data_IF_595314935943
#
_entry.id   IF_595314935943
#
_cell.length_a   1.000
_cell.length_b   1.000
_cell.length_c   1.000
_cell.angle_alpha   90.00
_cell.angle_beta   90.00
_cell.angle_gamma   90.00
#
_symmetry.space_group_name_H-M   'P 1'
#
loop_
_entity.id
_entity.type
_entity.pdbx_description
1 polymer ?
#
# COMPACT_ATOMS: atom_id res chain seq x y z
N UNK A 1 25.36 8.53 4.81
CA UNK A 1 23.44 8.22 5.34
C UNK A 1 22.63 7.98 3.99
N UNK A 2 22.89 8.64 3.25
CA UNK A 2 21.62 8.98 1.88
C UNK A 2 21.14 7.58 1.25
N UNK A 3 22.16 6.46 1.12
CA UNK A 3 22.04 5.63 0.26
C UNK A 3 20.76 4.67 0.86
N UNK A 4 21.12 4.58 2.01
CA UNK A 4 20.45 3.58 2.93
C UNK A 4 18.83 4.25 3.22
N UNK A 5 18.44 5.45 2.84
CA UNK A 5 17.08 6.11 3.08
C UNK A 5 16.67 5.78 1.89
N UNK A 6 17.05 5.74 0.59
CA UNK A 6 16.18 5.33 -0.97
C UNK A 6 16.20 3.58 -0.37
N UNK A 7 17.30 3.03 -0.11
CA UNK A 7 16.19 1.80 0.29
C UNK A 7 15.11 1.19 0.92
N UNK A 8 15.72 2.16 1.91
CA UNK A 8 14.06 2.10 2.98
C UNK A 8 12.68 2.42 2.59
N UNK A 9 13.14 3.61 1.32
CA UNK A 9 12.12 3.64 0.93
C UNK A 9 11.22 2.97 0.01
N UNK A 10 12.22 2.21 -0.95
CA UNK A 10 11.75 1.38 -1.47
C UNK A 10 10.56 0.35 -1.13
N UNK A 11 11.38 -0.24 0.63
CA UNK A 11 10.82 -1.32 1.19
C UNK A 11 9.48 -0.62 2.02
N UNK A 12 9.43 0.49 2.18
CA UNK A 12 8.36 1.07 3.38
C UNK A 12 7.09 1.32 2.14
N UNK A 13 7.34 1.52 0.54
CA UNK A 13 6.60 1.36 -0.57
C UNK A 13 5.84 0.39 -0.96
N UNK A 14 6.66 -0.89 -0.70
CA UNK A 14 6.11 -1.95 -1.07
C UNK A 14 5.32 -2.64 0.25
N UNK A 15 5.95 -2.26 1.83
CA UNK A 15 5.44 -2.86 3.28
C UNK A 15 3.74 -2.03 3.17
N UNK A 16 3.94 -0.93 2.45
CA UNK A 16 2.41 0.04 2.18
C UNK A 16 1.35 -0.88 1.74
N UNK A 17 1.84 -1.43 0.72
CA UNK A 17 1.09 -1.91 -0.50
C UNK A 17 0.63 -3.55 0.08
N UNK A 18 1.82 -4.08 0.48
CA UNK A 18 1.19 -5.40 1.43
C UNK A 18 0.31 -5.20 2.48
N UNK A 19 0.47 -4.12 3.18
CA UNK A 19 -0.42 -3.91 4.39
C UNK A 19 -1.95 -3.27 3.94
N UNK A 20 -1.82 -2.60 2.98
CA UNK A 20 -3.78 -2.44 2.59
C UNK A 20 -4.00 -3.47 1.76
N UNK A 21 -3.01 -4.39 0.89
CA UNK A 21 -3.76 -5.86 0.72
C UNK A 21 -3.99 -6.90 1.67
N UNK A 22 -3.23 -6.90 2.60
CA UNK A 22 -3.67 -7.39 4.05
C UNK A 22 -5.20 -6.94 4.64
N UNK A 23 -4.94 -5.21 5.03
CA UNK A 23 -6.46 -4.46 4.95
C UNK A 23 -7.59 -4.92 4.16
N UNK A 24 -7.26 -4.86 2.89
CA UNK A 24 -8.36 -5.40 2.40
C UNK A 24 -8.97 -6.54 2.82
N UNK A 25 -8.20 -7.84 2.98
CA UNK A 25 -8.55 -9.32 3.26
C UNK A 25 -9.16 -9.18 3.66
N UNK A 26 -8.46 -8.67 5.34
CA UNK A 26 -9.11 -8.81 6.08
C UNK A 26 -10.81 -8.09 6.30
N UNK A 27 -10.91 -6.99 6.03
CA UNK A 27 -11.80 -6.38 5.19
C UNK A 27 -13.22 -7.05 4.55
N UNK A 28 -12.79 -7.96 3.73
CA UNK A 28 -13.25 -8.64 2.40
C UNK A 28 -13.93 -9.95 3.66
N UNK A 29 -12.95 -10.40 4.38
CA UNK A 29 -13.45 -11.72 5.61
C UNK A 29 -14.71 -11.16 6.13
N UNK A 30 -14.26 -10.30 6.84
CA UNK A 30 -15.38 -9.24 7.95
C UNK A 30 -16.93 -8.96 6.81
N UNK A 31 -16.76 -8.48 5.97
CA UNK A 31 -17.69 -8.41 4.70
C UNK A 31 -18.76 -9.38 3.83
N UNK A 32 -18.18 -10.32 4.47
CA UNK A 32 -18.69 -11.97 4.05
C UNK A 32 -20.55 -11.82 4.53
N UNK A 33 -21.42 -10.92 4.43
CA UNK A 33 -22.56 -10.69 4.67
C UNK A 33 -23.38 -12.26 4.14
N UNK A 34 -23.76 -13.14 4.68
CA UNK A 34 -24.40 -14.07 4.86
C UNK A 34 -26.00 -13.47 4.11
N UNK A 35 -26.29 -13.09 3.33
CA UNK A 35 -27.95 -13.22 2.64
C UNK A 35 -28.49 -14.52 2.64
N UNK A 36 -30.02 -14.28 3.74
CA UNK A 36 -30.98 -15.33 3.38
C UNK A 36 -31.81 -14.73 3.35
N UNK A 37 -33.00 -16.12 2.37
CA UNK A 37 -34.28 -15.52 2.53
C UNK A 37 -35.61 -16.76 3.18
N UNK A 38 -36.20 -16.44 4.23
CA UNK A 38 -36.66 -17.30 5.04
C UNK A 38 -37.75 -16.95 4.93
N UNK A 39 -39.10 -18.08 4.39
CA UNK A 39 -40.36 -17.71 4.32
C UNK A 39 -40.73 -18.17 5.38
N UNK A 40 -42.13 -17.41 5.51
CA UNK A 40 -43.08 -16.82 7.11
C UNK A 40 -44.56 -16.81 6.79
N UNK A 41 -45.69 -17.47 7.70
CA UNK A 41 -47.05 -17.14 7.22
C UNK A 41 -47.18 -15.74 8.10
N UNK A 42 -48.13 -14.64 7.28
CA UNK A 42 -48.71 -13.71 8.84
C UNK A 42 -49.24 -14.24 9.80
N UNK A 43 -49.24 -13.25 10.60
CA UNK A 43 -49.94 -13.83 12.31
C UNK A 43 -51.14 -13.67 11.93
N UNK A 44 -52.21 -13.06 11.16
CA UNK A 44 -53.27 -12.80 11.11
C UNK A 44 -53.91 -13.71 9.85
N UNK A 45 -55.23 -14.20 9.99
CA UNK A 45 -55.41 -14.67 8.42
C UNK A 45 -56.37 -13.86 7.91
N UNK A 46 -56.42 -13.68 6.64
CA UNK A 46 -55.51 -15.00 5.83
C UNK A 46 -54.49 -14.99 5.62
N UNK A 47 -54.10 -16.17 6.49
CA UNK A 47 -52.63 -16.54 6.57
C UNK A 47 -52.14 -17.02 4.98
N UNK A 48 -50.98 -15.39 4.74
CA UNK A 48 -50.66 -15.40 3.69
C UNK A 48 -48.95 -15.58 3.72
N UNK A 49 -48.57 -16.11 2.41
CA UNK A 49 -46.89 -16.33 2.82
C UNK A 49 -46.02 -14.90 2.53
N UNK A 50 -45.30 -14.78 3.22
CA UNK A 50 -43.99 -13.23 3.12
C UNK A 50 -42.59 -13.89 3.68
N UNK A 51 -41.86 -13.21 2.44
CA UNK A 51 -40.43 -13.21 2.38
C UNK A 51 -39.46 -12.77 3.07
N UNK A 52 -38.83 -12.81 4.63
CA UNK A 52 -38.21 -12.46 4.90
C UNK A 52 -36.74 -12.17 4.46
N UNK A 53 -36.46 -11.44 4.51
CA UNK A 53 -34.78 -11.24 4.17
C UNK A 53 -34.07 -11.20 5.31
N UNK A 54 -33.25 -12.02 5.53
CA UNK A 54 -32.51 -12.21 6.80
C UNK A 54 -30.91 -11.67 6.27
N UNK A 55 -30.45 -10.63 7.48
CA UNK A 55 -28.74 -10.99 6.82
C UNK A 55 -28.00 -11.36 8.22
N UNK A 56 -26.98 -12.10 7.84
CA UNK A 56 -26.26 -12.45 9.28
C UNK A 56 -24.60 -12.06 8.44
N UNK A 57 -24.06 -11.96 9.46
CA UNK A 57 -22.66 -12.22 9.01
C UNK A 57 -22.03 -13.64 9.78
N UNK A 58 -21.37 -14.19 8.66
CA UNK A 58 -20.96 -15.31 8.79
C UNK A 58 -19.36 -15.47 9.81
N UNK A 59 -19.70 -15.79 11.03
CA UNK A 59 -18.95 -15.24 12.15
C UNK A 59 -17.83 -16.80 12.21
N UNK A 60 -17.30 -16.88 11.13
CA UNK A 60 -16.67 -18.20 10.61
C UNK A 60 -14.88 -18.07 11.02
N UNK A 61 -14.80 -16.55 11.67
CA UNK A 61 -13.19 -16.55 11.41
C UNK A 61 -12.76 -16.00 13.05
N UNK A 62 -14.33 -15.98 13.86
CA UNK A 62 -13.24 -15.36 15.15
C UNK A 62 -13.70 -16.06 16.64
N UNK A 63 -12.91 -16.86 16.92
CA UNK A 63 -12.79 -17.64 18.50
C UNK A 63 -12.76 -16.24 19.48
N UNK A 64 -11.98 -15.04 18.72
CA UNK A 64 -12.35 -13.70 19.94
C UNK A 64 -12.30 -12.78 19.60
N UNK A 65 -13.69 -11.52 19.13
CA UNK A 65 -13.96 -10.42 18.72
C UNK A 65 -12.97 -9.23 18.98
N UNK A 66 -12.27 -9.33 20.00
CA UNK A 66 -11.25 -8.62 20.50
C UNK A 66 -9.93 -8.70 19.55
N UNK A 67 -9.44 -10.03 19.57
CA UNK A 67 -8.26 -10.02 18.46
C UNK A 67 -8.18 -9.88 17.42
N UNK A 68 -9.64 -9.87 16.28
CA UNK A 68 -9.47 -8.92 15.42
C UNK A 68 -9.31 -7.50 15.23
N UNK A 69 -10.17 -6.96 15.97
CA UNK A 69 -9.77 -5.28 16.07
C UNK A 69 -8.19 -5.04 16.90
N UNK A 70 -7.78 -6.00 17.20
CA UNK A 70 -6.46 -5.38 17.97
C UNK A 70 -5.30 -5.64 16.60
N UNK A 71 -5.95 -6.70 15.46
CA UNK A 71 -4.66 -7.15 14.46
C UNK A 71 -5.24 -5.93 13.08
N UNK A 72 -5.96 -5.65 13.67
CA UNK A 72 -6.54 -4.25 12.57
C UNK A 72 -5.77 -3.22 12.67
N UNK A 73 -5.68 -2.62 13.98
CA UNK A 73 -5.00 -2.05 14.74
C UNK A 73 -3.24 -1.80 14.58
N UNK A 74 -2.85 -3.09 14.71
CA UNK A 74 -1.66 -3.22 14.74
C UNK A 74 -1.18 -3.36 13.23
N UNK A 75 -2.05 -3.23 11.88
CA UNK A 75 -1.96 -3.25 10.48
C UNK A 75 -1.63 -2.34 10.17
N UNK A 76 -2.73 -1.04 10.98
CA UNK A 76 -2.86 0.53 10.71
C UNK A 76 -1.63 1.13 11.31
N UNK A 77 -0.60 1.08 12.54
CA UNK A 77 -0.12 1.52 12.83
C UNK A 77 1.60 1.09 12.24
N UNK A 78 1.32 -0.75 11.56
CA UNK A 78 2.71 -0.54 11.00
C UNK A 78 2.29 0.31 9.20
N UNK A 79 1.42 0.96 8.94
CA UNK A 79 0.64 1.52 8.19
C UNK A 79 1.57 2.87 7.74
N UNK A 80 1.14 3.36 8.82
CA UNK A 80 1.68 4.96 9.33
C UNK A 80 2.74 5.09 9.52
N UNK A 81 3.39 3.81 10.20
CA UNK A 81 5.15 4.26 10.42
C UNK A 81 6.03 3.77 8.45
N UNK A 82 4.97 3.13 7.83
CA UNK A 82 5.44 3.53 6.80
C UNK A 82 5.41 4.55 5.61
N UNK A 83 4.58 5.01 6.18
CA UNK A 83 3.69 6.33 5.87
C UNK A 83 4.76 7.64 6.14
N UNK A 84 5.37 7.65 7.22
CA UNK A 84 6.33 8.68 8.19
C UNK A 84 7.79 8.56 7.47
N UNK A 85 8.01 7.00 6.99
CA UNK A 85 9.39 6.93 6.62
C UNK A 85 9.17 7.65 5.36
N UNK A 86 8.49 7.64 4.71
CA UNK A 86 7.83 7.55 3.10
C UNK A 86 8.13 9.27 2.47
N UNK A 87 7.33 10.16 3.67
CA UNK A 87 7.39 11.41 4.11
C UNK A 87 8.80 11.95 4.84
N UNK A 88 9.23 11.65 5.38
CA UNK A 88 10.69 11.59 5.60
C UNK A 88 11.75 11.53 4.28
N UNK A 89 11.57 10.41 3.49
CA UNK A 89 12.29 10.53 2.40
C UNK A 89 11.39 11.57 1.07
N UNK A 90 10.83 11.86 1.25
CA UNK A 90 10.45 12.88 0.20
C UNK A 90 10.24 14.31 0.62
N UNK A 91 10.91 14.63 2.17
CA UNK A 91 11.16 16.08 2.37
C UNK A 91 12.59 16.12 2.42
N UNK A 92 13.35 14.66 2.40
CA UNK A 92 14.67 14.61 1.68
C UNK A 92 15.06 15.20 0.36
N UNK A 93 13.88 14.14 -0.52
CA UNK A 93 14.11 13.97 -2.02
C UNK A 93 14.16 16.04 -2.69
N UNK A 94 13.05 16.61 -1.88
CA UNK A 94 12.61 17.93 -2.05
C UNK A 94 14.35 19.04 -1.91
N UNK A 95 14.91 18.52 -0.80
CA UNK A 95 16.42 19.30 -0.85
C UNK A 95 17.55 19.25 -1.94
N UNK A 96 17.03 17.97 -2.86
CA UNK A 96 18.11 17.69 -3.84
C UNK A 96 18.04 18.35 -5.39
N UNK A 97 18.91 19.01 -5.87
CA UNK A 97 18.67 19.06 -7.40
C UNK A 97 18.05 18.61 -8.06
N UNK A 98 16.71 19.23 -8.80
CA UNK A 98 15.84 18.63 -9.72
C UNK A 98 16.30 17.39 -10.48
N UNK A 99 17.60 18.08 -10.98
CA UNK A 99 18.29 16.83 -12.50
C UNK A 99 18.31 15.30 -11.71
N UNK A 100 18.77 15.55 -10.24
CA UNK A 100 19.20 14.43 -9.35
C UNK A 100 17.87 13.97 -8.69
N UNK A 101 16.62 14.25 -8.57
CA UNK A 101 15.41 13.90 -8.13
C UNK A 101 15.03 13.02 -9.12
N UNK A 102 14.96 13.62 -10.79
CA UNK A 102 14.94 13.04 -11.97
C UNK A 102 15.48 11.74 -11.80
N UNK A 103 17.00 11.11 -11.88
CA UNK A 103 17.58 10.48 -11.85
C UNK A 103 17.24 9.37 -10.65
N UNK A 104 17.10 10.01 -9.40
CA UNK A 104 16.58 8.68 -8.59
C UNK A 104 15.28 8.09 -8.98
N UNK A 105 14.24 9.21 -9.58
CA UNK A 105 12.88 8.57 -9.97
C UNK A 105 12.72 7.50 -10.61
N UNK A 106 13.75 7.42 -12.20
CA UNK A 106 13.89 6.57 -13.17
C UNK A 106 14.95 5.31 -12.80
N UNK A 107 15.82 5.79 -12.13
CA UNK A 107 16.50 4.49 -12.45
C UNK A 107 16.31 4.07 -9.97
N UNK A 108 15.90 4.24 -9.47
CA UNK A 108 15.41 3.54 -8.08
C UNK A 108 13.89 3.42 -7.89
N UNK A 109 13.40 4.79 -7.99
CA UNK A 109 11.89 4.16 -8.15
C UNK A 109 11.08 3.82 -8.92
N UNK A 110 11.38 3.52 -10.55
CA UNK A 110 11.07 2.61 -11.31
C UNK A 110 11.90 1.70 -12.08
N UNK A 111 13.06 0.84 -11.35
CA UNK A 111 14.31 0.76 -11.51
C UNK A 111 14.41 0.43 -12.66
N UNK A 112 14.65 1.24 -13.53
CA UNK A 112 14.70 1.35 -14.84
C UNK A 112 16.42 1.11 -15.43
N UNK A 113 16.63 0.76 -16.33
CA UNK A 113 17.91 0.77 -16.76
C UNK A 113 18.93 1.89 -16.89
N UNK A 114 20.03 2.01 -16.62
CA UNK A 114 20.70 3.01 -16.71
C UNK A 114 20.88 4.14 -18.13
N UNK A 115 20.73 2.92 -19.55
CA UNK A 115 20.67 3.28 -20.46
C UNK A 115 19.04 4.23 -20.70
N UNK A 116 17.97 3.51 -19.83
CA UNK A 116 16.45 4.12 -20.47
C UNK A 116 16.48 5.52 -19.63
N UNK A 117 16.86 5.58 -18.35
CA UNK A 117 17.67 6.65 -18.06
C UNK A 117 17.56 7.71 -18.70
N UNK A 118 18.69 7.41 -19.39
CA UNK A 118 20.00 8.19 -19.58
C UNK A 118 19.30 8.88 -21.14
N UNK A 119 18.45 8.17 -21.75
CA UNK A 119 17.15 8.07 -23.04
C UNK A 119 15.97 9.47 -22.44
N UNK A 120 15.68 9.38 -20.98
CA UNK A 120 15.03 10.14 -20.71
C UNK A 120 15.35 11.59 -19.95
N UNK A 121 16.23 10.92 -19.87
CA UNK A 121 17.65 12.90 -19.22
C UNK A 121 17.69 13.17 -20.82
N UNK A 122 17.83 12.72 -21.85
CA UNK A 122 18.12 13.64 -22.86
C UNK A 122 19.19 14.61 -22.90
N UNK A 123 19.92 14.67 -23.46
CA UNK A 123 21.23 16.03 -23.75
C UNK A 123 22.23 15.06 -23.98
N UNK A 124 22.72 13.83 -25.03
CA UNK A 124 23.58 13.18 -25.34
C UNK A 124 24.43 12.61 -23.94
N UNK A 125 23.30 12.42 -22.70
CA UNK A 125 23.75 11.53 -21.32
C UNK A 125 23.82 10.18 -22.19
N UNK A 126 24.91 9.71 -21.67
CA UNK A 126 25.27 8.60 -21.54
C UNK A 126 24.84 7.55 -20.39
N UNK A 127 24.41 5.83 -20.70
CA UNK A 127 24.21 6.09 -19.33
C UNK A 127 24.78 5.51 -18.17
N UNK A 128 26.34 5.50 -18.78
CA UNK A 128 27.83 5.39 -17.40
C UNK A 128 27.73 7.05 -16.89
N UNK A 129 27.79 7.99 -17.74
CA UNK A 129 27.66 9.62 -17.61
C UNK A 129 26.41 9.61 -16.33
N UNK A 130 25.50 9.01 -16.42
CA UNK A 130 23.89 9.10 -15.36
C UNK A 130 24.82 8.47 -14.19
N UNK A 131 25.11 7.45 -14.65
CA UNK A 131 25.12 6.60 -13.04
C UNK A 131 26.61 7.24 -12.46
N UNK A 132 27.56 7.81 -12.91
CA UNK A 132 28.73 8.40 -12.26
C UNK A 132 27.86 9.85 -11.68
N UNK A 133 27.20 10.59 -12.20
CA UNK A 133 26.59 11.43 -11.70
C UNK A 133 25.72 11.08 -10.66
N UNK A 134 25.03 10.34 -10.77
CA UNK A 134 24.56 9.96 -9.23
C UNK A 134 25.61 9.10 -7.62
N UNK A 135 26.28 8.81 -8.14
CA UNK A 135 27.15 7.42 -7.67
C UNK A 135 28.11 8.95 -7.20
N UNK A 136 28.38 9.82 -7.53
CA UNK A 136 29.01 11.02 -7.07
C UNK A 136 28.19 12.24 -6.24
N UNK A 137 27.34 11.96 -6.59
CA UNK A 137 26.06 12.78 -5.82
C UNK A 137 25.81 11.91 -4.08
N UNK A 138 26.03 10.76 -4.54
CA UNK A 138 25.73 9.65 -2.91
C UNK A 138 26.99 9.87 -2.30
N UNK A 139 27.89 9.97 -2.77
CA UNK A 139 29.63 10.30 -2.08
C UNK A 139 29.64 11.78 -2.09
N UNK A 140 29.40 12.57 -2.21
CA UNK A 140 29.57 13.67 -1.76
C UNK A 140 28.89 14.41 -0.54
N UNK A 141 27.98 13.28 -0.12
CA UNK A 141 27.06 13.33 1.21
C UNK A 141 26.91 12.17 1.97
#
# INVERSE_FOLDING_TARGET
>A
MDKQILEQYIDACELIKETEEDIRRVKKQRKTILNDRVYGSMEEFPYTVHGIKIHGMAYSVVSDPGSLDAYERLLEERKTRAEEIKVQVEAWLNTIPQRMQRIIRYAIFQKQSWGMVATRMGRNATAESVRKEFERFMSEK
#
